data_IF_343050038731
#
_entry.id   IF_343050038731
#
_cell.length_a   1.000
_cell.length_b   1.000
_cell.length_c   1.000
_cell.angle_alpha   90.00
_cell.angle_beta   90.00
_cell.angle_gamma   90.00
#
_symmetry.space_group_name_H-M   'P 1'
#
loop_
_entity.id
_entity.type
_entity.pdbx_description
1 polymer ?
#
# COMPACT_ATOMS: atom_id res chain seq x y z
N UNK A 1 79.15 -32.98 -44.45
CA UNK A 1 79.80 -31.24 -44.26
C UNK A 1 78.39 -30.67 -44.31
N UNK A 2 78.22 -30.53 -43.06
CA UNK A 2 76.85 -29.39 -42.71
C UNK A 2 75.28 -29.89 -42.62
N UNK A 3 74.73 -29.58 -41.61
CA UNK A 3 73.38 -29.70 -41.22
C UNK A 3 72.13 -28.36 -41.54
N UNK A 4 71.27 -29.00 -41.17
CA UNK A 4 70.12 -27.96 -40.69
C UNK A 4 69.04 -28.75 -40.58
N UNK A 5 68.61 -29.27 -39.82
CA UNK A 5 67.37 -28.78 -38.98
C UNK A 5 65.89 -28.54 -38.74
N UNK A 6 65.03 -29.57 -38.46
CA UNK A 6 63.63 -29.91 -38.31
C UNK A 6 62.95 -28.28 -37.73
N UNK A 7 61.84 -28.33 -38.08
CA UNK A 7 60.68 -27.53 -37.18
C UNK A 7 59.31 -28.18 -38.08
N UNK A 8 58.70 -29.50 -37.15
CA UNK A 8 57.15 -28.94 -37.35
C UNK A 8 56.94 -28.17 -36.32
N UNK A 9 55.79 -27.21 -37.19
CA UNK A 9 54.94 -26.37 -36.38
C UNK A 9 53.32 -27.17 -36.46
N UNK A 10 52.79 -27.93 -35.41
CA UNK A 10 51.73 -28.47 -34.63
C UNK A 10 51.07 -26.91 -34.36
N UNK A 11 50.10 -26.16 -35.46
CA UNK A 11 49.39 -25.26 -34.99
C UNK A 11 47.55 -25.98 -34.77
N UNK A 12 47.44 -25.89 -33.26
CA UNK A 12 46.31 -26.49 -32.88
C UNK A 12 45.35 -25.49 -32.55
N UNK A 13 43.72 -25.74 -33.33
CA UNK A 13 42.69 -24.99 -32.99
C UNK A 13 42.87 -24.00 -31.87
N UNK A 14 42.73 -23.05 -32.75
CA UNK A 14 42.17 -21.78 -31.47
C UNK A 14 40.97 -21.17 -31.98
N UNK A 15 39.61 -21.85 -32.22
CA UNK A 15 38.47 -21.19 -32.15
C UNK A 15 38.23 -20.20 -31.27
N UNK A 16 38.62 -18.60 -31.38
CA UNK A 16 38.47 -17.65 -30.71
C UNK A 16 36.73 -17.20 -30.83
N UNK A 17 36.59 -17.92 -29.37
CA UNK A 17 35.27 -18.12 -29.05
C UNK A 17 35.12 -15.67 -28.97
N UNK A 18 34.41 -15.10 -29.67
CA UNK A 18 34.34 -14.48 -29.27
C UNK A 18 33.11 -14.22 -28.48
N UNK A 19 33.41 -14.00 -27.15
CA UNK A 19 32.67 -13.80 -26.01
C UNK A 19 32.12 -12.06 -26.47
N UNK A 20 31.34 -11.72 -26.96
CA UNK A 20 30.51 -10.59 -26.86
C UNK A 20 29.43 -10.25 -25.82
N UNK A 21 30.60 -9.42 -25.21
CA UNK A 21 30.31 -8.89 -23.78
C UNK A 21 28.71 -7.50 -23.88
N UNK A 22 27.91 -7.84 -24.48
CA UNK A 22 27.12 -6.64 -24.71
C UNK A 22 27.52 -5.72 -23.94
N UNK A 23 27.75 -4.62 -24.32
CA UNK A 23 28.13 -3.29 -23.70
C UNK A 23 27.21 -2.57 -22.89
N UNK A 24 27.06 -2.49 -21.37
CA UNK A 24 26.70 -2.10 -20.17
C UNK A 24 25.78 -1.20 -20.98
N UNK A 25 24.47 -1.44 -21.37
CA UNK A 25 23.53 -0.57 -21.84
C UNK A 25 23.48 1.22 -20.72
N UNK A 26 24.39 2.17 -21.32
CA UNK A 26 24.48 3.38 -20.67
C UNK A 26 23.02 4.47 -20.14
N UNK A 27 22.72 3.97 -19.69
CA UNK A 27 21.26 4.91 -19.40
C UNK A 27 21.62 6.25 -18.54
N UNK A 28 20.90 7.75 -19.18
CA UNK A 28 21.42 8.76 -18.99
C UNK A 28 21.22 8.94 -17.68
N UNK A 29 21.43 9.65 -17.01
CA UNK A 29 21.62 10.36 -15.65
C UNK A 29 19.97 11.29 -15.40
N UNK A 30 20.01 12.51 -16.75
CA UNK A 30 19.00 13.37 -16.26
C UNK A 30 17.83 12.85 -16.39
N UNK A 31 17.82 12.06 -17.67
CA UNK A 31 16.74 10.82 -17.34
C UNK A 31 16.17 9.68 -16.47
N UNK A 32 17.01 9.12 -16.39
CA UNK A 32 16.63 8.56 -14.95
C UNK A 32 16.18 9.34 -13.94
N UNK A 33 16.86 10.74 -13.63
CA UNK A 33 16.29 11.61 -12.48
C UNK A 33 14.69 12.29 -12.72
N UNK A 34 14.57 12.81 -13.94
CA UNK A 34 13.56 12.89 -14.68
C UNK A 34 12.19 11.66 -14.28
N UNK A 35 12.93 10.76 -14.62
CA UNK A 35 11.64 9.38 -14.61
C UNK A 35 11.21 8.96 -12.95
N UNK A 36 12.25 9.07 -12.30
CA UNK A 36 12.27 8.86 -10.76
C UNK A 36 11.36 9.52 -10.06
N UNK A 37 11.28 11.20 -10.33
CA UNK A 37 11.16 12.39 -9.47
C UNK A 37 9.46 12.42 -10.03
N UNK A 38 9.44 12.21 -11.65
CA UNK A 38 7.94 11.99 -12.17
C UNK A 38 7.35 11.07 -11.52
N UNK A 39 7.75 9.47 -10.85
CA UNK A 39 7.15 8.64 -11.21
C UNK A 39 7.27 8.39 -9.41
N UNK A 40 7.92 8.19 -8.58
CA UNK A 40 8.61 8.23 -6.99
C UNK A 40 9.54 6.72 -7.08
N UNK A 41 9.23 5.66 -8.21
CA UNK A 41 9.45 4.36 -8.07
C UNK A 41 11.16 4.25 -7.78
N UNK A 42 11.74 3.28 -6.95
CA UNK A 42 12.91 3.03 -6.98
C UNK A 42 14.06 2.94 -8.39
N UNK A 43 15.02 3.67 -7.96
CA UNK A 43 16.20 3.72 -9.40
C UNK A 43 16.47 2.46 -10.37
N UNK A 44 16.39 1.64 -9.48
CA UNK A 44 16.18 0.49 -10.21
C UNK A 44 15.37 0.15 -10.82
N UNK A 45 14.34 0.13 -10.81
CA UNK A 45 13.02 0.05 -11.71
C UNK A 45 13.48 1.14 -12.38
N UNK A 46 13.37 2.65 -12.70
CA UNK A 46 13.45 3.54 -13.24
C UNK A 46 14.71 3.03 -14.37
N UNK A 47 15.55 2.24 -13.89
CA UNK A 47 16.80 2.23 -14.98
C UNK A 47 16.12 1.16 -15.41
N UNK A 48 15.62 0.18 -15.25
CA UNK A 48 15.02 -0.92 -16.34
C UNK A 48 14.37 -0.36 -17.24
N UNK A 49 13.18 0.24 -16.66
CA UNK A 49 12.64 1.19 -17.61
C UNK A 49 13.22 1.73 -18.95
N UNK A 50 13.84 2.09 -18.25
CA UNK A 50 15.04 2.92 -19.84
C UNK A 50 15.49 2.07 -20.33
N UNK A 51 16.21 1.15 -19.67
CA UNK A 51 16.88 0.45 -20.63
C UNK A 51 15.91 -0.59 -22.12
N UNK A 52 14.55 -0.67 -21.55
CA UNK A 52 13.24 -1.36 -22.37
C UNK A 52 13.00 -0.23 -23.36
N UNK A 53 12.72 1.07 -23.01
CA UNK A 53 12.02 2.03 -24.06
C UNK A 53 12.52 2.92 -24.19
N UNK A 54 14.40 3.48 -23.60
CA UNK A 54 14.75 3.94 -23.91
C UNK A 54 14.71 5.90 -22.96
N UNK A 55 15.41 6.79 -23.46
CA UNK A 55 15.05 7.89 -23.07
C UNK A 55 13.70 8.87 -23.24
N UNK A 56 13.37 8.50 -24.63
CA UNK A 56 12.49 9.33 -25.55
C UNK A 56 10.87 9.17 -24.83
N UNK A 57 11.14 7.49 -24.70
CA UNK A 57 9.56 6.99 -24.61
C UNK A 57 9.38 7.22 -22.82
N UNK A 58 8.99 8.48 -22.12
CA UNK A 58 9.21 8.48 -20.98
C UNK A 58 7.43 7.74 -20.60
N UNK A 59 6.46 8.05 -21.42
CA UNK A 59 5.41 7.80 -20.82
C UNK A 59 4.80 6.18 -20.80
N UNK A 60 5.53 5.38 -22.04
CA UNK A 60 5.66 4.34 -22.21
C UNK A 60 5.88 3.75 -20.95
N UNK A 61 7.32 3.71 -20.72
CA UNK A 61 8.34 3.23 -19.16
C UNK A 61 7.65 3.91 -18.11
N UNK A 62 6.66 4.39 -17.97
CA UNK A 62 6.03 5.33 -16.80
C UNK A 62 4.53 4.05 -16.86
N UNK A 63 4.10 3.76 -17.41
CA UNK A 63 2.91 2.89 -17.73
C UNK A 63 3.77 1.07 -17.39
N UNK A 64 4.66 0.76 -17.62
CA UNK A 64 5.40 -0.46 -17.50
C UNK A 64 5.83 -0.36 -16.30
N UNK A 65 6.28 0.41 -15.39
CA UNK A 65 6.88 0.81 -14.05
C UNK A 65 5.68 0.57 -13.40
N UNK A 66 4.15 1.09 -13.39
CA UNK A 66 3.16 0.65 -13.42
C UNK A 66 2.97 -0.71 -13.28
N UNK A 67 2.92 -1.25 -14.11
CA UNK A 67 3.03 -2.93 -14.80
C UNK A 67 3.74 -3.45 -13.55
N UNK A 68 4.99 -2.99 -13.82
CA UNK A 68 6.02 -3.60 -12.92
C UNK A 68 5.91 -4.08 -11.87
N UNK A 69 5.32 -2.43 -10.86
CA UNK A 69 5.25 -2.36 -9.66
C UNK A 69 4.27 -3.17 -8.75
N UNK A 70 3.08 -3.27 -9.39
CA UNK A 70 2.15 -3.76 -9.09
C UNK A 70 2.52 -5.47 -9.04
N UNK A 71 2.63 -5.89 -10.17
CA UNK A 71 3.76 -7.53 -9.78
C UNK A 71 4.55 -7.72 -9.13
N UNK A 72 5.60 -6.95 -9.14
CA UNK A 72 6.41 -7.21 -7.86
C UNK A 72 5.63 -6.62 -6.96
N UNK A 73 4.76 -5.97 -6.34
CA UNK A 73 4.60 -5.84 -5.09
C UNK A 73 3.51 -6.72 -4.41
N UNK A 74 2.75 -7.24 -5.49
CA UNK A 74 2.31 -9.25 -4.95
C UNK A 74 3.35 -10.42 -4.85
N UNK A 75 4.08 -10.15 -5.61
CA UNK A 75 5.58 -11.40 -5.29
C UNK A 75 6.28 -10.66 -3.66
N UNK A 76 6.01 -9.61 -3.39
CA UNK A 76 6.64 -9.38 -2.21
C UNK A 76 5.41 -9.34 -1.33
N UNK A 77 4.59 -9.23 -1.22
CA UNK A 77 3.53 -9.28 0.14
C UNK A 77 3.28 -10.82 0.14
N UNK A 78 3.27 -11.54 -1.41
CA UNK A 78 3.79 -13.05 -0.73
C UNK A 78 5.17 -13.55 0.38
N UNK A 79 6.16 -12.74 -0.47
CA UNK A 79 7.08 -13.43 0.32
C UNK A 79 7.02 -12.82 1.70
N UNK A 80 6.70 -11.42 2.14
CA UNK A 80 6.64 -10.70 3.83
C UNK A 80 5.62 -11.05 4.33
N UNK A 81 4.75 -11.71 4.36
CA UNK A 81 3.28 -12.13 4.54
C UNK A 81 3.89 -13.12 5.83
N UNK A 82 4.90 -14.27 5.89
CA UNK A 82 4.65 -14.99 7.09
C UNK A 82 5.47 -14.21 8.04
N UNK A 83 6.26 -13.10 7.98
CA UNK A 83 7.07 -12.03 8.62
C UNK A 83 5.84 -11.52 9.99
N UNK A 84 6.06 -11.56 11.09
CA UNK A 84 5.33 -11.21 12.40
C UNK A 84 5.19 -9.41 12.32
N UNK A 85 3.80 -9.05 12.18
CA UNK A 85 3.20 -7.53 12.44
C UNK A 85 3.23 -7.09 13.40
N UNK A 86 3.90 -7.02 14.50
CA UNK A 86 3.65 -6.37 16.09
C UNK A 86 3.03 -5.28 16.40
N UNK A 87 3.54 -4.29 15.04
CA UNK A 87 3.06 -2.96 15.06
C UNK A 87 2.13 -2.40 14.70
N UNK A 88 1.75 -0.87 14.13
CA UNK A 88 0.17 -0.86 13.94
C UNK A 88 -0.19 0.82 14.10
N UNK A 89 -1.37 1.00 13.75
CA UNK A 89 -2.24 1.91 14.06
C UNK A 89 -3.66 1.28 13.56
N UNK A 90 -4.25 1.89 14.61
CA UNK A 90 -6.01 1.87 14.40
C UNK A 90 -6.64 3.19 14.13
N UNK A 91 -7.21 2.89 12.63
CA UNK A 91 -7.87 4.25 12.42
C UNK A 91 -9.54 4.11 12.64
N UNK A 92 -10.13 5.43 12.81
CA UNK A 92 -11.50 5.37 13.62
C UNK A 92 -12.20 7.05 12.74
N UNK A 93 -13.11 6.44 12.02
CA UNK A 93 -13.50 7.40 11.16
C UNK A 93 -15.56 7.06 11.61
N UNK A 94 -16.66 8.50 12.29
CA UNK A 94 -17.30 8.11 12.94
C UNK A 94 -18.50 8.98 11.70
N UNK A 95 -19.47 8.97 10.96
CA UNK A 95 -21.03 9.70 11.11
C UNK A 95 -22.37 9.57 11.15
N UNK A 96 -22.45 10.22 11.69
CA UNK A 96 -23.90 10.11 12.82
C UNK A 96 -23.85 8.67 12.98
N UNK A 97 -24.90 7.94 12.25
CA UNK A 97 -24.97 6.57 13.35
C UNK A 97 -24.62 5.54 12.62
N UNK A 98 -23.10 5.83 12.09
CA UNK A 98 -22.60 4.51 11.28
C UNK A 98 -20.92 5.26 12.09
N UNK A 99 -19.95 4.00 12.12
CA UNK A 99 -18.92 4.49 12.14
C UNK A 99 -17.92 3.97 11.76
N UNK A 100 -16.55 3.36 11.68
CA UNK A 100 -15.74 2.13 10.77
C UNK A 100 -14.48 2.60 12.06
N UNK A 101 -13.95 1.49 11.75
CA UNK A 101 -12.77 0.89 12.55
C UNK A 101 -12.27 0.47 11.97
N UNK A 102 -10.56 0.69 11.28
CA UNK A 102 -9.37 -0.38 10.97
C UNK A 102 -8.53 -0.36 11.32
N UNK A 103 -7.92 -1.38 11.73
CA UNK A 103 -6.93 -2.27 12.36
C UNK A 103 -5.66 -2.83 11.37
N UNK A 104 -4.93 -1.70 11.07
CA UNK A 104 -3.57 -2.04 10.03
C UNK A 104 -2.53 -2.23 11.42
N UNK A 105 -1.89 -3.10 10.75
CA UNK A 105 -0.18 -3.67 11.37
C UNK A 105 0.32 -3.71 10.15
N UNK A 106 1.68 -3.71 11.10
CA UNK A 106 3.11 -3.86 10.29
C UNK A 106 4.38 -4.00 10.96
N UNK A 107 5.45 -4.14 10.40
CA UNK A 107 6.56 -5.22 11.27
C UNK A 107 7.12 -3.83 12.44
N UNK A 108 7.45 -2.63 11.96
CA UNK A 108 8.37 -1.72 12.55
C UNK A 108 7.27 -0.70 12.81
N UNK A 109 7.75 0.26 14.01
CA UNK A 109 6.99 1.40 14.14
C UNK A 109 7.67 2.42 13.14
N UNK A 110 8.74 2.60 12.67
CA UNK A 110 8.68 3.46 11.71
C UNK A 110 8.07 4.02 10.93
N UNK A 111 7.51 2.39 9.91
CA UNK A 111 6.64 2.46 8.91
C UNK A 111 4.81 3.15 9.83
N UNK A 112 4.64 2.66 11.30
CA UNK A 112 3.37 2.54 11.15
C UNK A 112 3.53 4.64 11.31
N UNK A 113 4.62 5.00 11.48
CA UNK A 113 4.69 6.37 11.84
C UNK A 113 4.62 7.03 10.21
N UNK A 114 4.51 6.68 9.45
CA UNK A 114 4.96 7.26 8.17
C UNK A 114 3.89 7.77 7.42
N UNK A 115 3.57 9.04 6.46
CA UNK A 115 2.62 9.54 5.78
C UNK A 115 2.17 8.44 4.88
N UNK A 116 2.76 7.56 4.16
CA UNK A 116 2.16 6.53 3.24
C UNK A 116 1.43 5.49 4.12
N UNK A 117 1.77 4.97 5.10
CA UNK A 117 1.09 4.07 6.20
C UNK A 117 -0.23 4.92 6.85
N UNK A 118 -0.39 5.97 7.41
CA UNK A 118 -1.58 7.03 7.36
C UNK A 118 -2.33 6.79 6.82
N UNK A 119 -1.53 7.40 5.09
CA UNK A 119 -2.78 7.76 4.18
C UNK A 119 -3.16 6.41 3.51
N UNK A 120 -2.52 5.26 3.66
CA UNK A 120 -3.30 3.57 3.57
C UNK A 120 -4.89 3.54 4.52
N UNK A 121 -4.33 4.01 5.96
CA UNK A 121 -5.11 3.34 7.14
C UNK A 121 -6.53 4.47 6.84
N UNK A 122 -6.20 5.91 6.27
CA UNK A 122 -7.09 6.62 6.19
C UNK A 122 -8.41 6.45 5.25
N UNK A 123 -7.81 5.71 3.70
CA UNK A 123 -8.32 4.82 2.34
C UNK A 123 -8.80 3.83 2.67
N UNK A 124 -8.47 3.00 3.45
CA UNK A 124 -9.55 2.14 4.19
C UNK A 124 -10.01 2.63 4.58
N UNK A 125 -10.21 3.47 5.95
CA UNK A 125 -11.20 3.51 6.49
C UNK A 125 -12.55 4.37 6.39
N UNK A 126 -11.82 5.11 5.17
CA UNK A 126 -13.04 5.87 4.18
C UNK A 126 -13.54 4.83 3.58
N UNK A 127 -13.15 3.97 2.80
CA UNK A 127 -13.84 2.88 2.04
C UNK A 127 -14.58 2.10 2.80
N UNK A 128 -14.60 1.75 4.10
CA UNK A 128 -15.34 1.30 4.82
C UNK A 128 -16.52 1.96 5.45
N UNK A 129 -16.44 3.28 5.68
CA UNK A 129 -16.89 4.03 6.20
C UNK A 129 -18.05 4.01 4.88
N UNK A 130 -18.14 4.44 3.92
CA UNK A 130 -18.51 4.91 2.44
C UNK A 130 -19.50 3.56 2.31
N UNK A 131 -18.69 2.53 2.22
CA UNK A 131 -19.46 1.07 2.36
C UNK A 131 -20.70 0.75 3.44
N UNK A 132 -20.16 1.13 4.38
CA UNK A 132 -21.30 0.77 5.50
C UNK A 132 -22.74 2.28 5.27
N UNK A 133 -22.35 2.82 5.14
CA UNK A 133 -23.19 4.34 4.88
C UNK A 133 -24.57 3.99 3.70
N UNK A 134 -23.80 2.81 2.88
CA UNK A 134 -24.68 2.50 1.86
C UNK A 134 -25.35 1.47 1.88
N UNK A 135 -24.75 0.49 3.12
CA UNK A 135 -25.82 -0.87 3.56
C UNK A 135 -26.11 -0.46 5.06
N UNK A 136 -27.27 0.51 4.97
CA UNK A 136 -27.78 0.77 6.63
C UNK A 136 -28.70 -0.56 6.96
N UNK A 137 -28.72 -1.66 6.70
CA UNK A 137 -29.62 -2.72 6.90
C UNK A 137 -29.47 -2.89 8.25
N UNK A 138 -28.45 -2.65 9.08
CA UNK A 138 -28.39 -3.11 10.51
C UNK A 138 -28.56 -2.23 11.98
N UNK A 139 -29.54 -1.65 11.79
CA UNK A 139 -30.28 -0.60 12.69
C UNK A 139 -31.20 -1.46 13.45
N UNK A 140 -30.51 -2.73 14.49
CA UNK A 140 -31.07 -2.98 15.72
C UNK A 140 -31.65 -2.25 16.99
N UNK A 141 -32.96 -2.64 17.60
CA UNK A 141 -33.22 -2.63 18.56
C UNK A 141 -32.30 -2.66 19.48
N UNK A 142 -30.91 -1.10 20.17
CA UNK A 142 -30.86 -1.18 21.83
C UNK A 142 -29.54 -1.46 21.88
N UNK A 143 -28.86 -1.99 20.77
CA UNK A 143 -27.40 -2.63 20.82
C UNK A 143 -26.79 -1.76 20.12
N UNK A 144 -25.62 -1.79 20.21
CA UNK A 144 -24.43 -1.40 18.77
C UNK A 144 -24.29 -2.52 17.81
N UNK A 145 -24.79 -2.47 16.85
CA UNK A 145 -24.46 -3.44 15.75
C UNK A 145 -22.90 -3.35 15.00
N UNK A 146 -22.64 -5.14 14.20
CA UNK A 146 -21.26 -4.87 14.14
C UNK A 146 -21.09 -5.19 13.04
N UNK A 147 -20.62 -5.20 11.92
CA UNK A 147 -20.59 -5.69 10.68
C UNK A 147 -18.97 -5.84 10.10
N UNK A 148 -18.20 -7.01 9.78
CA UNK A 148 -17.09 -6.98 9.60
C UNK A 148 -17.00 -7.30 8.16
N UNK A 149 -16.08 -6.65 7.32
CA UNK A 149 -15.71 -6.56 6.11
C UNK A 149 -14.42 -7.20 5.48
N UNK A 150 -14.45 -7.59 4.56
CA UNK A 150 -13.27 -8.30 3.78
C UNK A 150 -12.87 -7.35 2.63
N UNK A 151 -11.18 -7.64 2.73
CA UNK A 151 -10.89 -6.24 1.32
C UNK A 151 -10.65 -6.90 0.16
N UNK A 152 -11.47 -7.95 0.00
CA UNK A 152 -11.68 -8.30 -1.55
C UNK A 152 -13.45 -8.05 -1.66
N UNK A 153 -14.28 -7.55 -1.29
CA UNK A 153 -15.45 -6.97 -1.36
C UNK A 153 -15.44 -5.59 -1.42
N UNK A 154 -14.34 -4.93 -0.91
CA UNK A 154 -14.38 -3.37 -0.77
C UNK A 154 -13.70 -2.72 -1.71
N UNK A 155 -13.94 -1.55 -2.42
CA UNK A 155 -13.17 -0.90 -3.60
C UNK A 155 -13.36 -0.03 -3.41
N UNK A 156 -11.99 1.08 -3.49
CA UNK A 156 -11.45 2.70 -3.01
C UNK A 156 -12.49 3.10 -4.63
N UNK A 157 -12.45 4.31 -4.32
CA UNK A 157 -13.11 5.47 -5.22
C UNK A 157 -12.70 5.49 -6.57
N UNK A 158 -10.90 5.08 -7.21
CA UNK A 158 -10.51 5.05 -8.19
C UNK A 158 -10.78 2.92 -8.64
N UNK A 159 -12.16 2.62 -8.35
CA UNK A 159 -12.38 1.47 -8.30
C UNK A 159 -11.43 -0.09 -8.28
N UNK A 160 -10.37 0.15 -7.74
CA UNK A 160 -9.48 -0.57 -7.05
C UNK A 160 -9.80 -1.58 -5.72
N UNK A 161 -9.48 -3.03 -5.81
CA UNK A 161 -9.70 -3.45 -4.46
C UNK A 161 -9.17 -3.18 -3.22
N UNK A 162 -9.32 -3.09 -2.18
CA UNK A 162 -8.50 -2.53 -0.82
C UNK A 162 -7.16 -3.55 -0.55
N UNK A 163 -7.32 -4.76 -1.25
CA UNK A 163 -6.33 -5.79 -1.00
C UNK A 163 -5.13 -5.23 -1.97
N UNK A 164 -5.40 -4.78 -3.32
CA UNK A 164 -4.69 -4.86 -4.26
C UNK A 164 -3.84 -2.85 -3.83
N UNK A 165 -4.66 -2.62 -3.42
CA UNK A 165 -4.26 -1.09 -2.39
C UNK A 165 -3.41 -0.98 -1.36
N UNK A 166 -3.41 -2.23 -0.53
CA UNK A 166 -2.75 -2.67 0.58
C UNK A 166 -1.48 -3.42 -0.21
N UNK A 167 -1.23 -4.26 -0.99
CA UNK A 167 -0.48 -4.79 -1.91
C UNK A 167 0.71 -3.50 -2.27
N UNK A 168 -0.01 -2.66 -2.89
CA UNK A 168 0.93 -2.06 -3.64
C UNK A 168 1.69 -1.00 -2.72
N UNK A 169 0.97 -0.91 -1.43
CA UNK A 169 1.83 -0.12 -0.37
C UNK A 169 3.01 -1.13 0.33
N UNK A 170 2.76 -2.35 0.50
CA UNK A 170 3.76 -3.13 0.81
C UNK A 170 4.79 -3.33 -0.27
N UNK A 171 4.91 -2.56 -1.91
CA UNK A 171 5.64 -3.21 -2.75
C UNK A 171 6.07 -1.91 -2.63
N UNK A 172 6.06 -0.40 -2.30
CA UNK A 172 6.54 0.62 -1.63
C UNK A 172 7.11 0.78 -0.47
N UNK A 173 6.40 0.11 0.88
CA UNK A 173 7.30 -0.11 1.80
C UNK A 173 8.17 -0.94 1.97
N UNK A 174 8.09 -1.76 1.16
CA UNK A 174 9.02 -3.20 1.79
C UNK A 174 8.68 -3.45 3.20
N UNK A 175 7.67 -3.56 3.78
CA UNK A 175 7.58 -4.23 5.21
C UNK A 175 5.71 -5.09 4.95
N UNK A 176 6.04 -6.44 5.26
CA UNK A 176 4.36 -6.51 5.08
C UNK A 176 3.51 -5.90 6.42
N UNK A 177 2.11 -5.67 5.88
CA UNK A 177 1.34 -4.97 6.28
C UNK A 177 0.19 -5.78 6.39
N UNK A 178 -0.61 -6.23 7.46
CA UNK A 178 -1.61 -6.96 7.44
C UNK A 178 -2.87 -6.35 8.40
N UNK A 179 -4.07 -5.70 7.58
CA UNK A 179 -5.09 -5.60 7.81
C UNK A 179 -5.82 -6.30 8.66
N UNK A 180 -5.89 -5.83 10.37
CA UNK A 180 -6.27 -7.21 11.22
C UNK A 180 -7.78 -7.16 11.44
N UNK A 181 -8.26 -5.97 11.02
CA UNK A 181 -10.19 -5.51 11.33
C UNK A 181 -10.35 -4.41 10.36
N UNK A 182 -11.09 -5.07 9.75
CA UNK A 182 -11.83 -3.80 9.07
C UNK A 182 -13.74 -4.09 9.53
N UNK A 183 -14.09 -3.20 10.45
CA UNK A 183 -15.26 -2.99 11.33
C UNK A 183 -16.89 -1.97 11.03
N UNK A 184 -17.37 -2.24 10.90
CA UNK A 184 -18.19 -0.60 10.62
C UNK A 184 -19.32 -1.09 11.82
N UNK A 185 -19.93 -0.14 12.97
CA UNK A 185 -20.53 0.00 13.54
C UNK A 185 -21.82 0.98 12.98
N UNK A 186 -22.82 0.15 13.94
CA UNK A 186 -24.23 0.74 13.86
C UNK A 186 -24.93 1.51 15.17
N UNK A 187 -25.28 2.29 14.89
CA UNK A 187 -25.64 3.41 16.41
C UNK A 187 -27.30 2.55 16.02
N UNK A 188 -27.72 2.34 17.30
CA UNK A 188 -29.10 2.09 17.67
C UNK A 188 -30.16 3.51 17.37
N UNK A 189 -31.70 3.25 17.20
CA UNK A 189 -32.27 4.58 16.73
C UNK A 189 -31.77 5.55 17.92
N UNK A 190 -31.48 6.59 16.92
CA UNK A 190 -31.87 7.69 18.10
C UNK A 190 -29.99 8.10 18.99
N UNK A 191 -29.22 7.23 18.24
CA UNK A 191 -27.99 7.84 18.97
C UNK A 191 -26.92 7.95 18.23
N UNK A 192 -26.07 8.45 18.22
CA UNK A 192 -25.10 9.26 17.16
C UNK A 192 -23.52 8.93 17.79
N UNK A 193 -22.69 7.84 16.89
CA UNK A 193 -21.37 7.44 17.31
C UNK A 193 -20.41 8.53 17.64
N UNK A 194 -19.79 8.83 18.22
CA UNK A 194 -18.60 9.47 18.14
C UNK A 194 -17.25 8.63 18.52
N UNK A 195 -16.17 8.92 17.43
CA UNK A 195 -14.91 7.87 17.71
C UNK A 195 -13.51 9.01 18.08
N UNK A 196 -13.19 8.57 19.21
CA UNK A 196 -11.81 9.33 19.51
C UNK A 196 -10.88 8.46 19.49
N UNK A 197 -9.41 8.85 20.04
CA UNK A 197 -8.16 7.94 19.02
C UNK A 197 -6.65 8.81 20.50
N UNK A 198 -6.25 7.73 20.80
CA UNK A 198 -5.10 8.06 21.67
C UNK A 198 -3.75 7.07 21.34
N UNK A 199 -2.44 7.91 21.04
CA UNK A 199 -2.16 9.18 21.05
C UNK A 199 -2.85 9.73 19.82
N UNK A 200 -3.32 11.10 19.91
CA UNK A 200 -3.87 11.42 19.08
C UNK A 200 -3.29 11.97 17.43
N UNK A 201 -3.42 11.50 16.68
CA UNK A 201 -2.65 11.63 15.18
C UNK A 201 -3.85 11.13 13.86
N UNK A 202 -3.40 11.28 12.98
CA UNK A 202 -4.54 11.14 11.65
C UNK A 202 -4.98 12.69 11.27
N UNK A 203 -6.18 12.78 10.24
CA UNK A 203 -6.61 13.76 9.47
C UNK A 203 -8.14 14.10 10.27
N UNK A 204 -8.57 15.43 10.16
CA UNK A 204 -9.87 15.67 10.89
C UNK A 204 -10.48 14.87 10.41
N UNK A 205 -10.73 13.75 9.13
CA UNK A 205 -12.00 12.86 8.81
C UNK A 205 -11.45 11.64 9.36
N UNK A 206 -10.75 11.18 9.61
CA UNK A 206 -10.04 9.82 10.45
C UNK A 206 -8.89 10.07 11.61
N UNK A 207 -9.69 9.84 12.29
CA UNK A 207 -8.99 9.78 13.80
C UNK A 207 -8.08 8.29 14.07
N UNK A 208 -6.56 8.63 14.15
CA UNK A 208 -5.70 7.50 14.20
C UNK A 208 -4.96 7.97 15.23
N UNK A 209 -4.55 6.43 15.82
CA UNK A 209 -3.65 6.24 17.15
C UNK A 209 -3.71 4.54 17.14
N UNK A 210 -2.82 4.39 18.59
CA UNK A 210 -2.47 3.20 18.96
C UNK A 210 -4.07 2.62 19.82
N UNK A 211 -4.62 3.32 20.50
CA UNK A 211 -6.06 2.43 20.88
C UNK A 211 -7.00 4.13 20.03
N UNK A 212 -8.39 3.37 19.75
CA UNK A 212 -9.51 4.09 19.85
C UNK A 212 -10.58 3.65 20.75
N UNK A 213 -11.30 4.81 20.91
CA UNK A 213 -12.51 4.54 21.92
C UNK A 213 -14.27 4.83 20.72
N UNK A 214 -14.75 4.22 20.92
CA UNK A 214 -16.26 4.81 20.02
C UNK A 214 -17.24 4.28 20.79
N UNK A 215 -18.19 5.56 21.00
CA UNK A 215 -19.36 5.95 22.23
C UNK A 215 -20.50 5.79 21.36
N UNK A 216 -21.63 5.32 21.55
CA UNK A 216 -22.52 5.94 21.03
C UNK A 216 -23.61 6.57 22.21
N UNK A 217 -24.10 7.80 22.20
CA UNK A 217 -24.41 8.69 22.79
C UNK A 217 -26.08 8.88 22.45
N UNK A 218 -27.20 8.65 23.13
CA UNK A 218 -28.51 8.86 22.84
C UNK A 218 -28.94 9.96 23.66
N UNK A 219 -29.13 10.84 23.16
CA UNK A 219 -30.01 12.01 23.87
C UNK A 219 -31.20 12.00 23.99
N UNK A 220 -31.93 11.64 25.28
CA UNK A 220 -33.73 11.44 25.52
C UNK A 220 -34.05 13.04 25.00
N UNK A 221 -35.07 12.80 23.71
CA UNK A 221 -35.86 14.32 23.88
C UNK A 221 -36.75 14.52 25.30
N UNK A 222 -35.66 15.14 26.07
CA UNK A 222 -36.51 15.78 27.33
C UNK A 222 -36.30 17.29 26.47
N UNK A 223 -38.07 18.16 26.72
CA UNK A 223 -37.48 19.10 26.75
C UNK A 223 -36.96 20.16 27.97
N UNK A 224 -36.09 20.62 27.61
CA UNK A 224 -35.81 21.71 28.60
C UNK A 224 -33.61 21.37 29.17
N UNK A 225 -33.35 22.38 28.85
CA UNK A 225 -32.50 23.03 30.04
C UNK A 225 -31.09 23.69 28.70
N UNK A 226 -30.21 22.78 27.72
CA UNK A 226 -29.43 23.26 27.16
C UNK A 226 -29.91 23.77 25.88
N UNK A 227 -29.50 25.38 25.29
CA UNK A 227 -29.79 25.66 23.95
C UNK A 227 -28.97 25.01 22.88
N UNK A 228 -29.32 24.62 21.74
CA UNK A 228 -28.53 23.84 20.76
C UNK A 228 -27.20 24.47 20.33
#
# INVERSE_FOLDING_TARGET
>A
MLARLCTQRFLTNSSIRLFSVAAPVQVDKESLMKLRKRTGYSYVNCRKALVQFGPDKLDEAEKWLREVAVKEGWAKAAKLSNRATTQGLVGVASAGNVAAVVELSCETDFVARGANFKELLEQLTKSVLKHAKNNISHQGSGKIAVAEYDLETLKNEEGKTLREVVTMSVGKLGENINPKSLKAYFAPQGASLYGNSHPKDGTPEVNMGRFVSLIALKRNERPGIFPL
#
